data_IF_391345036912
#
_entry.id   IF_391345036912
#
_cell.length_a   1.000
_cell.length_b   1.000
_cell.length_c   1.000
_cell.angle_alpha   90.00
_cell.angle_beta   90.00
_cell.angle_gamma   90.00
#
_symmetry.space_group_name_H-M   'P 1'
#
loop_
_entity.id
_entity.type
_entity.pdbx_description
1 polymer ?
#
# COMPACT_ATOMS: atom_id res chain seq x y z
N UNK A 1 16.75 11.00 8.76
CA UNK A 1 17.13 11.49 7.80
C UNK A 1 16.59 12.88 7.57
N UNK A 2 17.12 13.56 6.68
CA UNK A 2 17.20 14.54 5.87
C UNK A 2 15.65 14.97 5.16
N UNK A 3 15.25 16.12 4.88
CA UNK A 3 14.36 16.51 4.00
C UNK A 3 14.85 16.31 2.28
N UNK A 4 13.90 15.99 1.75
CA UNK A 4 14.49 15.65 0.42
C UNK A 4 14.18 14.94 -0.57
N UNK A 5 14.15 14.35 -1.87
CA UNK A 5 14.23 13.13 -2.55
C UNK A 5 15.22 11.99 -2.78
N UNK A 6 14.59 10.56 -2.06
CA UNK A 6 15.83 10.12 -2.24
C UNK A 6 15.09 8.69 -3.12
N UNK A 7 15.84 8.11 -4.18
CA UNK A 7 15.88 7.43 -4.89
C UNK A 7 16.18 5.74 -5.11
N UNK A 8 17.35 5.39 -3.97
CA UNK A 8 17.43 4.48 -3.85
C UNK A 8 17.88 3.61 -2.47
N UNK A 9 16.75 4.31 -1.74
CA UNK A 9 16.58 3.62 -0.09
C UNK A 9 15.79 2.49 -0.27
N UNK A 10 16.36 1.08 0.58
CA UNK A 10 15.32 0.07 0.42
C UNK A 10 14.19 0.43 0.84
N UNK A 11 13.43 -0.82 0.81
CA UNK A 11 12.39 -1.31 1.18
C UNK A 11 12.39 -1.19 3.01
N UNK A 12 13.32 -1.88 3.28
CA UNK A 12 13.58 -1.88 4.44
C UNK A 12 13.85 -0.76 5.54
N UNK A 13 15.00 0.17 4.81
CA UNK A 13 15.46 1.42 5.59
C UNK A 13 14.02 2.34 5.43
N UNK A 14 13.32 2.37 4.22
CA UNK A 14 11.97 3.08 4.21
C UNK A 14 11.48 3.07 5.74
N UNK A 15 10.99 1.49 5.52
CA UNK A 15 9.76 1.38 6.71
C UNK A 15 11.04 1.34 8.33
N UNK A 16 11.76 0.88 8.49
CA UNK A 16 12.38 1.74 9.70
C UNK A 16 12.92 2.63 10.07
N UNK A 17 12.79 3.46 8.49
CA UNK A 17 13.70 5.08 8.75
C UNK A 17 13.24 5.84 9.59
N UNK A 18 13.15 6.74 9.96
CA UNK A 18 12.99 8.26 11.09
C UNK A 18 11.13 8.74 9.75
N UNK A 19 10.62 9.76 10.82
CA UNK A 19 9.61 10.23 9.69
C UNK A 19 8.72 9.50 9.62
N UNK A 20 7.18 10.72 10.12
CA UNK A 20 6.15 9.68 10.02
C UNK A 20 5.55 9.69 8.62
N UNK A 21 4.96 8.32 8.22
CA UNK A 21 3.96 7.70 7.34
C UNK A 21 2.83 7.77 7.53
N UNK A 22 1.90 7.46 6.17
CA UNK A 22 0.63 7.67 6.45
C UNK A 22 0.31 6.31 6.72
N UNK A 23 0.47 4.99 7.07
CA UNK A 23 0.77 3.75 7.74
C UNK A 23 0.76 4.24 9.19
N UNK A 24 1.44 4.79 9.99
CA UNK A 24 1.70 5.27 11.57
C UNK A 24 0.45 6.11 11.42
N UNK A 25 -0.04 6.75 11.26
CA UNK A 25 -1.06 8.08 11.18
C UNK A 25 -2.63 7.25 10.78
N UNK A 26 -2.46 6.24 10.06
CA UNK A 26 -3.79 5.19 10.04
C UNK A 26 -3.65 4.59 11.65
N UNK A 27 -2.34 4.12 11.97
CA UNK A 27 -2.58 3.86 13.75
C UNK A 27 -2.82 4.94 14.42
N UNK A 28 -2.60 5.86 14.48
CA UNK A 28 -3.19 6.88 15.63
C UNK A 28 -4.62 7.28 15.25
N UNK A 29 -4.97 7.51 13.72
CA UNK A 29 -6.41 7.01 13.92
C UNK A 29 -7.21 6.71 14.55
N UNK A 30 -6.56 5.31 14.76
CA UNK A 30 -7.65 4.44 15.55
C UNK A 30 -7.55 4.82 16.68
N UNK A 31 -5.64 4.43 17.30
CA UNK A 31 -5.81 4.59 18.74
C UNK A 31 -3.90 4.95 18.53
N UNK A 32 -3.76 6.20 19.36
CA UNK A 32 -2.15 6.74 19.45
C UNK A 32 -1.22 5.00 20.04
N UNK A 33 -1.79 4.59 20.72
CA UNK A 33 -1.31 3.44 21.51
C UNK A 33 -0.77 2.66 20.75
N UNK A 34 -1.47 1.87 19.58
CA UNK A 34 -1.27 1.09 18.67
C UNK A 34 -0.12 1.56 17.64
N UNK A 35 0.64 2.23 17.98
CA UNK A 35 1.77 2.80 17.51
C UNK A 35 2.59 2.17 18.36
N UNK A 36 2.70 2.29 19.21
CA UNK A 36 4.32 1.76 20.55
C UNK A 36 3.50 0.05 20.35
N UNK A 37 2.25 0.06 20.66
CA UNK A 37 2.38 -2.00 20.46
C UNK A 37 2.77 -2.28 18.87
N UNK A 38 2.31 -1.90 17.58
CA UNK A 38 3.42 -2.41 16.76
C UNK A 38 4.99 -2.47 16.73
N UNK A 39 5.41 -1.63 17.03
CA UNK A 39 6.50 -1.77 17.42
C UNK A 39 7.42 -2.52 18.23
N UNK A 40 6.52 -3.10 19.40
CA UNK A 40 6.92 -3.64 20.06
C UNK A 40 6.46 -5.51 20.63
N UNK A 41 5.42 -5.47 19.27
CA UNK A 41 4.55 -6.21 19.54
C UNK A 41 5.50 -7.48 18.88
N UNK A 42 5.41 -8.92 19.38
CA UNK A 42 6.44 -10.11 19.34
C UNK A 42 5.45 -9.84 17.13
N UNK A 43 6.70 -10.84 16.43
CA UNK A 43 5.85 -10.71 15.18
C UNK A 43 6.17 -12.19 14.89
N UNK A 44 4.69 -12.78 14.10
CA UNK A 44 5.14 -14.25 13.94
C UNK A 44 5.20 -14.92 12.32
N UNK A 45 7.15 -14.63 12.13
CA UNK A 45 8.09 -15.00 11.65
C UNK A 45 7.57 -16.24 10.18
N UNK A 46 6.97 -17.49 10.74
CA UNK A 46 6.21 -17.90 9.73
C UNK A 46 4.94 -18.00 9.23
N UNK A 47 4.08 -16.65 9.64
CA UNK A 47 3.14 -16.48 8.97
C UNK A 47 3.27 -15.29 8.08
N UNK A 48 4.50 -14.60 8.11
CA UNK A 48 5.41 -13.70 7.23
C UNK A 48 5.17 -13.52 6.18
N UNK A 49 5.23 -15.27 5.82
CA UNK A 49 6.33 -15.19 4.47
C UNK A 49 4.61 -15.57 3.18
N UNK A 50 3.92 -15.61 3.17
CA UNK A 50 2.55 -16.04 2.66
C UNK A 50 2.98 -14.74 1.40
N UNK A 51 2.66 -15.86 0.61
CA UNK A 51 2.81 -14.55 -1.37
C UNK A 51 1.54 -13.66 -1.05
N UNK A 52 2.14 -12.28 -0.61
CA UNK A 52 1.29 -11.18 -1.69
C UNK A 52 1.30 -10.55 -2.94
N UNK A 53 0.16 -11.47 -3.23
CA UNK A 53 -0.19 -10.99 -4.99
C UNK A 53 -0.69 -9.57 -5.13
N UNK A 54 -0.40 -8.97 -4.58
CA UNK A 54 -0.34 -7.28 -4.23
C UNK A 54 0.90 -6.86 -4.92
N UNK A 55 1.99 -7.23 -3.93
CA UNK A 55 3.26 -6.94 -3.86
C UNK A 55 3.68 -7.56 -5.33
N UNK A 56 3.75 -8.39 -5.21
CA UNK A 56 4.46 -9.25 -7.05
C UNK A 56 3.33 -8.83 -8.20
N UNK A 57 2.05 -7.92 -8.01
CA UNK A 57 1.65 -7.42 -9.27
C UNK A 57 1.93 -5.79 -9.17
N UNK A 58 2.13 -5.12 -7.99
CA UNK A 58 2.91 -4.06 -8.21
C UNK A 58 4.14 -3.64 -8.85
N UNK A 59 4.86 -4.98 -8.30
CA UNK A 59 6.62 -5.21 -8.85
C UNK A 59 6.39 -5.47 -10.12
N UNK A 60 5.27 -6.12 -11.04
CA UNK A 60 5.59 -6.52 -12.12
C UNK A 60 5.01 -5.65 -13.01
N UNK A 61 4.10 -4.18 -12.56
CA UNK A 61 3.76 -3.30 -13.25
C UNK A 61 4.49 -1.82 -13.33
N UNK A 62 5.39 -1.93 -12.25
CA UNK A 62 6.11 -0.92 -11.83
C UNK A 62 7.81 -1.07 -12.07
N UNK A 63 8.18 -2.26 -11.72
CA UNK A 63 9.76 -2.43 -12.09
C UNK A 63 9.71 -3.94 -12.32
N UNK A 64 9.12 -3.63 -13.61
CA UNK A 64 9.73 -5.21 -14.27
C UNK A 64 10.50 -6.21 -14.74
N UNK A 65 11.58 -5.40 -14.90
CA UNK A 65 13.25 -5.85 -14.42
C UNK A 65 13.42 -6.38 -13.22
N UNK A 66 12.92 -6.19 -12.76
CA UNK A 66 13.28 -6.35 -10.76
C UNK A 66 12.49 -7.60 -10.65
N UNK A 67 11.01 -7.76 -11.39
CA UNK A 67 10.20 -8.96 -11.20
C UNK A 67 10.87 -10.50 -10.91
N UNK A 68 11.29 -10.68 -12.15
CA UNK A 68 12.29 -12.07 -12.34
C UNK A 68 13.60 -12.20 -11.09
N UNK A 69 13.57 -11.18 -10.76
CA UNK A 69 14.90 -11.35 -9.31
C UNK A 69 13.94 -11.49 -8.29
N UNK A 70 13.00 -10.56 -7.89
CA UNK A 70 12.34 -11.20 -6.54
C UNK A 70 11.37 -12.46 -6.76
N UNK A 71 10.90 -12.93 -7.65
CA UNK A 71 9.92 -13.78 -7.84
C UNK A 71 10.04 -15.15 -8.77
N UNK A 72 9.40 -16.28 -8.31
CA UNK A 72 10.15 -17.19 -9.36
C UNK A 72 9.06 -18.42 -9.42
N UNK A 73 8.53 -18.42 -10.75
CA UNK A 73 7.11 -19.48 -10.60
C UNK A 73 7.65 -20.79 -10.34
N UNK A 74 6.40 -21.36 -9.85
CA UNK A 74 6.50 -23.24 -9.03
C UNK A 74 6.40 -23.82 -10.29
N UNK A 75 7.03 -24.93 -10.42
CA UNK A 75 6.43 -26.07 -11.05
C UNK A 75 5.06 -26.64 -10.98
N UNK A 76 4.73 -26.74 -12.20
CA UNK A 76 3.48 -27.12 -12.54
C UNK A 76 3.21 -28.60 -11.97
N UNK A 77 2.45 -29.21 -11.05
CA UNK A 77 2.44 -29.84 -10.20
C UNK A 77 1.23 -30.42 -10.09
N UNK A 78 0.96 -31.91 -10.20
CA UNK A 78 -0.50 -32.40 -9.16
C UNK A 78 -0.05 -32.74 -7.89
N UNK A 79 -0.44 -31.88 -7.05
CA UNK A 79 -0.44 -31.95 -5.56
C UNK A 79 -1.40 -33.46 -4.88
N UNK A 80 -1.65 -33.98 -5.54
CA UNK A 80 -2.71 -35.42 -5.46
C UNK A 80 -1.50 -36.69 -5.16
N UNK A 81 -0.90 -36.67 -5.98
CA UNK A 81 0.09 -37.32 -6.33
C UNK A 81 1.44 -37.06 -5.13
N UNK A 82 2.15 -38.25 -4.84
CA UNK A 82 3.39 -38.19 -3.69
C UNK A 82 4.57 -37.66 -4.97
N UNK A 83 4.79 -38.16 -6.22
CA UNK A 83 5.08 -37.60 -7.33
C UNK A 83 5.63 -35.89 -7.19
N UNK A 84 4.05 -35.20 -7.54
CA UNK A 84 3.97 -33.91 -7.71
C UNK A 84 4.46 -33.43 -6.23
N UNK A 85 4.09 -33.80 -4.88
CA UNK A 85 4.77 -33.37 -3.52
C UNK A 85 5.95 -32.96 -3.70
N UNK A 86 6.69 -34.57 -4.11
CA UNK A 86 8.21 -34.50 -3.96
C UNK A 86 8.86 -33.05 -4.70
N UNK A 87 8.44 -32.95 -5.59
CA UNK A 87 8.58 -32.21 -6.98
C UNK A 87 8.79 -31.11 -6.57
N UNK A 88 7.26 -30.43 -5.84
CA UNK A 88 7.24 -29.13 -5.36
C UNK A 88 8.39 -29.07 -3.72
N UNK A 89 8.29 -29.96 -2.76
CA UNK A 89 9.07 -29.97 -2.31
C UNK A 89 10.75 -30.07 -2.46
N UNK A 90 11.65 -30.49 -3.11
CA UNK A 90 12.68 -30.27 -4.26
C UNK A 90 12.76 -28.84 -4.73
N UNK A 91 11.44 -28.27 -5.06
CA UNK A 91 11.76 -26.82 -5.47
C UNK A 91 12.08 -25.90 -4.46
N UNK A 92 11.38 -25.99 -3.82
CA UNK A 92 11.29 -25.20 -2.60
C UNK A 92 12.20 -25.60 -1.73
N UNK A 93 13.18 -26.99 -1.85
CA UNK A 93 14.45 -27.16 -1.03
C UNK A 93 15.39 -25.98 -1.94
N UNK A 94 15.83 -26.42 -3.15
CA UNK A 94 16.24 -26.01 -4.33
C UNK A 94 16.54 -24.47 -4.39
N UNK A 95 15.47 -23.76 -3.48
CA UNK A 95 15.31 -22.00 -3.33
C UNK A 95 15.49 -21.27 -2.17
N UNK A 96 15.71 -22.35 -1.45
CA UNK A 96 15.89 -22.21 0.33
C UNK A 96 17.27 -21.41 0.68
N UNK A 97 17.20 -19.79 1.06
CA UNK A 97 18.10 -19.17 1.33
C UNK A 97 18.29 -18.67 0.17
N UNK A 98 17.23 -18.51 -1.07
CA UNK A 98 17.71 -17.66 -1.69
C UNK A 98 16.53 -16.02 -1.28
N UNK A 99 16.22 -15.44 -1.92
CA UNK A 99 15.70 -14.11 -1.62
C UNK A 99 14.40 -14.35 -2.36
N UNK A 100 13.72 -15.08 -3.27
CA UNK A 100 13.34 -15.32 -4.23
C UNK A 100 11.65 -15.85 -3.97
N UNK A 101 10.86 -15.47 -3.90
CA UNK A 101 9.41 -15.52 -3.31
C UNK A 101 8.58 -16.87 -4.19
N UNK A 102 8.41 -18.11 -3.79
CA UNK A 102 7.62 -18.70 -4.71
C UNK A 102 5.70 -18.37 -5.25
N UNK A 103 6.02 -18.18 -6.44
CA UNK A 103 4.39 -18.31 -7.14
C UNK A 103 4.25 -19.43 -7.79
N UNK A 104 3.19 -19.66 -7.21
CA UNK A 104 1.95 -20.98 -7.91
C UNK A 104 1.62 -20.63 -9.40
N UNK A 105 1.74 -21.99 -10.00
CA UNK A 105 0.98 -21.84 -11.50
C UNK A 105 0.22 -21.06 -12.09
N UNK A 106 -0.59 -20.84 -11.42
CA UNK A 106 -1.74 -20.72 -11.43
C UNK A 106 -1.92 -18.55 -11.22
N UNK A 107 -1.84 -18.88 -9.85
CA UNK A 107 -1.16 -17.64 -9.62
C UNK A 107 -0.12 -16.57 -10.96
N UNK A 108 1.40 -17.10 -11.04
CA UNK A 108 1.31 -17.09 -11.85
C UNK A 108 0.38 -16.42 -13.20
N UNK A 109 0.30 -16.82 -13.62
CA UNK A 109 -0.84 -17.03 -15.06
C UNK A 109 -1.46 -15.84 -14.70
N UNK A 110 -2.00 -15.81 -13.65
CA UNK A 110 -3.12 -14.62 -13.05
C UNK A 110 -2.62 -13.41 -13.47
N UNK A 111 -1.52 -13.54 -12.67
CA UNK A 111 -0.75 -11.98 -12.74
C UNK A 111 -0.22 -11.65 -14.08
N UNK A 112 0.23 -12.52 -14.77
CA UNK A 112 0.37 -11.93 -16.77
C UNK A 112 -0.75 -11.82 -17.13
N UNK A 113 -1.99 -12.37 -16.98
CA UNK A 113 -3.25 -11.44 -17.13
C UNK A 113 -3.50 -10.17 -16.67
N UNK A 114 -3.58 -9.96 -15.34
CA UNK A 114 -3.45 -9.08 -14.83
C UNK A 114 -3.20 -7.92 -15.32
N UNK A 115 -1.49 -8.07 -15.63
CA UNK A 115 -0.48 -7.31 -16.31
C UNK A 115 -1.06 -6.82 -17.48
N UNK A 116 -0.91 -8.11 -18.30
CA UNK A 116 -1.31 -7.27 -19.78
C UNK A 116 -3.25 -6.51 -19.87
N UNK A 117 -3.70 -6.68 -18.98
CA UNK A 117 -4.96 -5.76 -18.75
C UNK A 117 -5.07 -4.50 -18.48
N UNK A 118 -3.92 -4.00 -17.05
CA UNK A 118 -3.18 -2.92 -17.24
C UNK A 118 -2.58 -2.57 -18.57
N UNK A 119 -2.18 -3.17 -19.10
CA UNK A 119 -1.60 -2.86 -20.46
C UNK A 119 -2.40 -2.29 -21.60
N UNK A 120 -3.77 -2.92 -21.51
CA UNK A 120 -4.45 -2.68 -22.79
C UNK A 120 -5.52 -1.29 -22.17
N UNK A 121 -5.16 -0.96 -21.01
CA UNK A 121 -6.04 0.31 -20.85
C UNK A 121 -5.42 1.84 -21.03
N UNK A 122 -5.78 2.73 -21.37
CA UNK A 122 -5.26 3.21 -22.33
C UNK A 122 -4.55 4.39 -21.02
N UNK A 123 -5.25 4.83 -20.36
CA UNK A 123 -4.58 5.91 -19.52
C UNK A 123 -3.65 4.87 -18.56
N UNK A 124 -4.30 3.71 -17.53
CA UNK A 124 -2.73 2.67 -17.36
C UNK A 124 -1.76 3.08 -17.76
N UNK A 125 -1.96 2.30 -18.86
CA UNK A 125 -1.01 2.40 -20.01
C UNK A 125 0.08 3.30 -19.99
N UNK A 126 -0.43 4.59 -20.33
CA UNK A 126 0.50 5.79 -20.38
C UNK A 126 1.13 6.35 -19.04
N UNK A 127 -0.16 5.66 -18.08
CA UNK A 127 1.33 5.74 -16.47
C UNK A 127 1.86 4.68 -15.74
N UNK A 128 2.05 3.40 -16.43
CA UNK A 128 2.98 3.01 -16.26
C UNK A 128 4.29 3.35 -17.33
N UNK A 129 3.96 3.66 -18.52
CA UNK A 129 5.03 3.75 -19.62
C UNK A 129 5.70 4.99 -19.67
N UNK A 130 5.09 6.03 -19.42
CA UNK A 130 5.39 7.15 -19.02
C UNK A 130 6.68 7.23 -18.44
N UNK A 131 7.95 8.22 -18.58
CA UNK A 131 9.22 8.23 -17.55
C UNK A 131 8.91 8.90 -15.87
N UNK A 132 9.90 8.06 -15.28
CA UNK A 132 9.03 9.03 -13.66
C UNK A 132 10.06 7.73 -13.12
N UNK A 133 9.96 8.01 -11.92
CA UNK A 133 10.89 7.49 -10.52
C UNK A 133 9.96 6.16 -9.69
N UNK A 134 9.72 5.26 -10.11
CA UNK A 134 9.31 4.32 -9.31
C UNK A 134 9.51 4.29 -7.53
N UNK A 135 9.13 4.19 -6.47
CA UNK A 135 9.49 3.88 -5.55
C UNK A 135 10.00 5.03 -4.68
N UNK A 136 10.38 6.18 -5.15
CA UNK A 136 11.11 7.00 -5.01
C UNK A 136 10.77 8.12 -3.64
N UNK A 137 11.23 7.62 -2.38
CA UNK A 137 11.14 8.68 -1.38
C UNK A 137 11.16 9.74 -1.43
N UNK A 138 10.05 10.58 -0.72
CA UNK A 138 10.24 11.73 -0.07
C UNK A 138 9.75 12.38 1.44
N UNK A 139 10.71 13.35 1.87
CA UNK A 139 10.78 13.62 3.43
C UNK A 139 10.67 15.14 3.24
N UNK A 140 10.07 15.58 4.40
CA UNK A 140 9.78 16.94 4.72
C UNK A 140 9.79 17.73 6.06
N UNK A 141 9.88 18.60 6.46
CA UNK A 141 9.52 19.01 7.81
C UNK A 141 8.18 19.52 7.87
N UNK A 142 6.95 19.00 8.47
CA UNK A 142 5.59 19.72 8.27
C UNK A 142 5.98 21.30 9.03
N UNK A 143 5.00 21.88 8.65
CA UNK A 143 5.59 23.68 8.85
C UNK A 143 4.85 23.92 10.50
N UNK A 144 3.65 22.94 10.95
CA UNK A 144 2.65 23.26 11.74
C UNK A 144 3.85 22.98 13.04
N UNK A 145 4.41 21.19 13.01
CA UNK A 145 4.16 20.46 13.87
C UNK A 145 5.86 20.30 13.93
N UNK A 146 6.23 20.67 12.72
CA UNK A 146 8.19 20.43 13.05
C UNK A 146 8.41 19.13 12.89
N UNK A 147 7.52 18.17 12.63
CA UNK A 147 7.75 16.17 12.68
C UNK A 147 7.95 16.60 10.98
N UNK A 148 9.12 15.68 11.00
CA UNK A 148 9.62 14.76 9.63
C UNK A 148 8.55 14.10 9.29
N UNK A 149 8.23 13.74 8.37
CA UNK A 149 7.16 13.18 7.47
C UNK A 149 7.86 12.46 5.91
N UNK A 150 7.17 11.86 5.82
CA UNK A 150 7.88 10.30 4.86
C UNK A 150 6.78 10.28 3.57
N UNK A 151 7.21 9.96 2.18
CA UNK A 151 5.73 9.14 1.28
C UNK A 151 6.51 8.29 0.70
N UNK A 152 6.36 7.64 -0.18
CA UNK A 152 6.61 7.19 -1.11
C UNK A 152 5.77 6.62 -2.31
N UNK A 153 5.14 7.42 -3.01
CA UNK A 153 4.34 7.03 -3.95
C UNK A 153 5.07 5.62 -5.03
N UNK A 154 3.84 4.99 -5.24
CA UNK A 154 4.52 4.15 -6.43
C UNK A 154 4.99 4.37 -7.24
N UNK A 155 4.66 5.33 -8.13
CA UNK A 155 5.35 5.92 -9.53
C UNK A 155 5.10 7.51 -9.12
N UNK A 156 6.15 8.18 -9.10
CA UNK A 156 6.21 9.71 -9.77
C UNK A 156 6.42 10.08 -11.34
N UNK A 157 5.47 10.80 -11.66
CA UNK A 157 6.11 11.35 -13.18
C UNK A 157 6.66 12.55 -13.00
N UNK A 158 7.63 12.84 -12.34
CA UNK A 158 8.23 13.80 -12.22
C UNK A 158 8.04 15.10 -13.37
N UNK A 159 8.14 14.71 -14.71
CA UNK A 159 7.67 15.96 -15.90
C UNK A 159 6.17 16.36 -15.94
N UNK A 160 5.38 15.61 -15.16
CA UNK A 160 4.13 16.15 -15.17
C UNK A 160 2.98 16.01 -14.10
N UNK A 161 4.23 16.35 -12.83
CA UNK A 161 3.82 16.39 -11.42
C UNK A 161 2.47 15.46 -10.61
N UNK A 162 2.59 14.48 -11.14
CA UNK A 162 1.54 13.46 -11.43
C UNK A 162 2.51 12.06 -10.16
N UNK A 163 1.68 11.43 -9.36
CA UNK A 163 1.68 10.25 -8.24
C UNK A 163 0.86 9.52 -8.80
N UNK A 164 1.21 8.32 -9.07
CA UNK A 164 0.10 7.04 -9.93
C UNK A 164 0.47 6.36 -8.23
N UNK A 165 -0.67 5.36 -8.25
CA UNK A 165 -0.70 4.72 -6.54
C UNK A 165 -1.47 3.19 -7.29
N UNK A 166 -0.65 1.97 -7.46
CA UNK A 166 -1.66 0.82 -7.69
C UNK A 166 -2.07 0.45 -6.85
N UNK A 167 -3.57 -0.20 -7.03
CA UNK A 167 -3.99 -0.96 -5.78
C UNK A 167 -4.38 -2.40 -6.65
N UNK A 168 -4.00 -3.25 -6.39
CA UNK A 168 -4.89 -4.61 -6.40
C UNK A 168 -5.61 -5.00 -5.42
N UNK A 169 -7.13 -4.99 -6.44
CA UNK A 169 -8.62 -4.87 -5.75
C UNK A 169 -8.83 -6.39 -6.10
N UNK A 170 -10.31 -6.79 -5.12
CA UNK A 170 -10.34 -7.80 -5.11
C UNK A 170 -11.60 -8.19 -5.75
N UNK A 171 -12.40 -7.19 -5.47
CA UNK A 171 -13.56 -6.52 -6.69
C UNK A 171 -13.33 -5.27 -7.19
N UNK A 172 -13.38 -4.59 -8.39
CA UNK A 172 -14.04 -3.59 -8.91
C UNK A 172 -14.89 -2.60 -8.52
N UNK A 173 -16.20 -3.46 -7.71
CA UNK A 173 -16.80 -2.52 -7.45
C UNK A 173 -16.55 -2.61 -5.76
N UNK A 174 -15.98 -2.64 -5.62
CA UNK A 174 -15.73 -2.49 -4.02
C UNK A 174 -14.64 -1.55 -3.54
N UNK A 175 -13.65 -0.83 -4.94
CA UNK A 175 -12.95 0.13 -5.03
C UNK A 175 -13.54 1.37 -4.21
N UNK A 176 -14.67 1.66 -4.02
CA UNK A 176 -15.14 2.89 -3.75
C UNK A 176 -15.59 3.04 -2.18
N UNK A 177 -15.69 1.77 -1.52
CA UNK A 177 -15.64 1.74 0.04
C UNK A 177 -14.50 1.28 0.60
N UNK A 178 -13.54 0.88 -0.48
CA UNK A 178 -11.99 1.01 0.19
C UNK A 178 -11.38 2.34 0.28
N UNK A 179 -12.17 3.12 -0.17
CA UNK A 179 -11.70 4.50 -0.39
C UNK A 179 -11.46 5.05 1.10
N UNK A 180 -12.53 4.82 1.81
CA UNK A 180 -13.14 4.75 3.38
C UNK A 180 -12.36 4.22 4.01
N UNK A 181 -12.69 2.89 3.55
CA UNK A 181 -12.12 1.54 5.15
C UNK A 181 -10.32 1.56 5.15
N UNK A 182 -9.38 1.90 3.78
CA UNK A 182 -7.92 1.92 3.96
C UNK A 182 -7.83 3.36 4.08
N UNK A 183 -8.57 4.85 4.27
CA UNK A 183 -8.44 5.81 4.27
C UNK A 183 -7.19 6.61 3.00
N UNK A 184 -7.78 6.32 1.70
CA UNK A 184 -6.63 6.33 0.66
C UNK A 184 -6.95 8.05 0.43
N UNK A 185 -7.97 8.55 0.83
CA UNK A 185 -8.89 10.31 0.82
C UNK A 185 -7.17 10.90 1.47
N UNK A 186 -6.87 10.34 2.97
CA UNK A 186 -5.84 10.83 3.78
C UNK A 186 -4.50 10.50 3.24
N UNK A 187 -4.35 9.35 2.35
CA UNK A 187 -3.18 8.77 1.46
C UNK A 187 -2.81 10.36 0.12
N UNK A 188 -3.94 10.63 -0.01
CA UNK A 188 -3.68 11.49 -1.12
C UNK A 188 -2.97 12.40 -0.91
N UNK A 189 -3.72 12.85 0.01
CA UNK A 189 -3.85 14.30 0.64
C UNK A 189 -2.52 14.83 1.26
N UNK A 190 -2.04 13.20 2.30
CA UNK A 190 -0.67 13.71 2.26
C UNK A 190 0.97 13.32 1.60
N UNK A 191 0.23 12.80 0.44
CA UNK A 191 1.19 12.60 -0.74
C UNK A 191 1.19 13.45 -1.87
N UNK A 192 0.12 14.28 -2.02
CA UNK A 192 0.10 15.65 -2.56
C UNK A 192 0.94 16.58 -1.89
N UNK A 193 0.79 16.95 -0.47
CA UNK A 193 1.53 18.01 0.30
C UNK A 193 2.86 17.78 0.32
N UNK A 194 3.27 16.66 0.58
CA UNK A 194 4.54 15.66 0.50
C UNK A 194 5.09 16.00 -0.73
N UNK A 195 4.53 15.62 -1.93
CA UNK A 195 5.55 16.05 -2.63
C UNK A 195 5.53 17.50 -3.14
N UNK A 196 4.62 18.00 -2.84
CA UNK A 196 4.75 19.86 -2.96
C UNK A 196 5.38 20.54 -2.17
N UNK A 197 6.02 20.12 -0.69
CA UNK A 197 6.81 20.15 0.17
C UNK A 197 8.12 19.93 -0.50
N UNK A 198 8.72 19.17 -1.17
CA UNK A 198 9.68 18.94 -1.70
C UNK A 198 10.38 19.13 -2.88
N UNK A 199 8.97 19.76 -4.34
CA UNK A 199 9.40 20.01 -5.46
C UNK A 199 8.77 21.13 -5.44
N UNK A 200 7.84 22.20 -4.69
CA UNK A 200 7.60 22.62 -5.28
C UNK A 200 6.49 23.19 -5.88
N UNK A 201 5.76 21.88 -6.15
CA UNK A 201 5.00 21.66 -7.43
C UNK A 201 3.58 21.45 -7.02
N UNK A 202 2.34 21.81 -7.43
CA UNK A 202 1.30 21.09 -7.14
C UNK A 202 1.05 19.77 -7.90
N UNK A 203 1.04 18.48 -7.31
CA UNK A 203 0.65 17.37 -7.66
C UNK A 203 -1.01 16.96 -8.25
N UNK A 204 -0.92 16.06 -9.40
CA UNK A 204 -2.79 15.21 -9.35
C UNK A 204 -1.73 13.91 -9.06
N UNK A 205 -3.12 13.19 -8.21
CA UNK A 205 -2.47 11.72 -7.80
C UNK A 205 -4.06 10.69 -8.15
N UNK A 206 -3.32 9.59 -8.72
CA UNK A 206 -4.49 8.89 -9.59
C UNK A 206 -4.05 7.23 -8.66
N UNK A 207 -5.11 6.61 -8.70
CA UNK A 207 -5.20 5.40 -8.36
C UNK A 207 -5.36 4.54 -9.56
N UNK A 208 -4.34 3.30 -9.93
CA UNK A 208 -4.72 2.49 -10.99
C UNK A 208 -5.04 1.43 -9.73
N UNK A 209 -6.41 1.06 -10.23
CA UNK A 209 -6.91 -0.38 -9.63
C UNK A 209 -6.70 -1.53 -10.70
N UNK A 210 -6.42 -2.35 -10.35
CA UNK A 210 -6.52 -3.96 -11.19
C UNK A 210 -7.45 -4.68 -10.18
N UNK A 211 -8.27 -5.15 -10.84
CA UNK A 211 -8.98 -6.18 -10.02
C UNK A 211 -8.20 -7.43 -10.25
N UNK A 212 -8.65 -8.66 -9.60
CA UNK A 212 -8.05 -9.76 -8.91
C UNK A 212 -9.06 -10.75 -9.91
N UNK A 213 -10.38 -10.44 -9.44
CA UNK A 213 -11.64 -10.96 -9.94
C UNK A 213 -11.68 -10.73 -11.51
N UNK A 214 -12.11 -11.52 -12.24
CA UNK A 214 -12.59 -11.67 -13.78
C UNK A 214 -14.09 -11.27 -13.93
N UNK A 215 -14.17 -10.62 -14.71
CA UNK A 215 -15.39 -9.78 -15.69
C UNK A 215 -15.75 -9.64 -17.19
N UNK A 216 -16.54 -10.48 -18.10
CA UNK A 216 -16.39 -10.84 -18.79
C UNK A 216 -15.15 -11.31 -19.68
N UNK A 217 -14.18 -11.95 -18.80
CA UNK A 217 -13.47 -12.84 -19.74
C UNK A 217 -12.00 -12.39 -19.13
N UNK A 218 -11.61 -10.71 -18.72
CA UNK A 218 -11.01 -10.01 -18.29
C UNK A 218 -10.80 -10.06 -16.87
N UNK A 219 -9.69 -9.07 -16.37
CA UNK A 219 -10.12 -8.51 -15.18
C UNK A 219 -9.22 -7.14 -15.20
N UNK A 220 -10.81 -6.65 -15.05
CA UNK A 220 -10.80 -5.42 -15.00
C UNK A 220 -10.05 -4.02 -14.53
N UNK A 221 -9.57 -3.32 -15.00
CA UNK A 221 -8.43 -2.01 -14.89
C UNK A 221 -9.28 -0.72 -15.00
N UNK A 222 -9.30 0.20 -14.04
CA UNK A 222 -9.69 1.34 -14.11
C UNK A 222 -8.63 2.59 -13.51
N UNK A 223 -8.56 3.51 -14.00
CA UNK A 223 -7.89 4.61 -13.10
C UNK A 223 -8.67 5.96 -12.64
N UNK A 224 -8.30 6.05 -11.27
CA UNK A 224 -9.74 7.22 -10.65
C UNK A 224 -8.41 8.23 -10.24
N UNK A 225 -9.21 9.55 -10.29
CA UNK A 225 -8.69 10.75 -9.47
C UNK A 225 -10.17 11.00 -8.15
N UNK A 226 -9.36 10.85 -7.18
CA UNK A 226 -10.26 11.39 -5.97
C UNK A 226 -11.20 12.83 -6.31
N UNK A 227 -12.41 12.89 -6.12
CA UNK A 227 -13.34 13.81 -5.72
C UNK A 227 -12.57 15.21 -5.09
N UNK A 228 -12.59 16.34 -5.42
CA UNK A 228 -12.12 17.63 -4.74
C UNK A 228 -12.85 17.57 -2.88
N UNK A 229 -14.07 17.13 -2.57
CA UNK A 229 -14.59 17.02 -1.24
C UNK A 229 -13.62 16.10 -0.51
N UNK A 230 -13.37 14.39 -0.84
CA UNK A 230 -12.94 14.16 -0.61
C UNK A 230 -11.21 14.10 0.03
N UNK A 231 -11.03 15.10 -1.48
CA UNK A 231 -9.30 15.49 -0.45
C UNK A 231 -9.36 16.43 0.13
N UNK A 232 -10.23 17.57 0.44
CA UNK A 232 -10.48 18.14 1.50
C UNK A 232 -10.18 17.63 2.84
N UNK A 233 -11.67 16.67 2.96
CA UNK A 233 -11.80 15.29 3.70
C UNK A 233 -10.36 15.08 4.43
N UNK A 234 -9.72 14.60 3.50
CA UNK A 234 -8.35 13.86 3.49
C UNK A 234 -7.44 14.36 4.47
N UNK A 235 -7.24 15.92 3.89
CA UNK A 235 -6.54 17.05 4.79
C UNK A 235 -6.66 17.21 5.86
N UNK A 236 -8.14 17.55 5.96
CA UNK A 236 -8.53 17.69 7.18
C UNK A 236 -8.07 16.73 8.33
N UNK A 237 -7.99 15.00 8.00
CA UNK A 237 -7.75 14.28 8.48
C UNK A 237 -6.53 14.32 8.58
N UNK A 238 -5.56 14.18 7.85
CA UNK A 238 -4.37 14.34 7.98
C UNK A 238 -3.46 15.20 8.51
N UNK A 239 -4.17 16.34 8.81
CA UNK A 239 -3.66 17.10 9.92
C UNK A 239 -4.43 17.00 11.03
N UNK A 240 -5.35 16.51 11.70
CA UNK A 240 -5.70 16.21 12.71
C UNK A 240 -4.65 15.01 13.54
N UNK A 241 -4.61 13.63 12.39
CA UNK A 241 -3.72 12.75 12.90
C UNK A 241 -2.26 13.28 13.13
N UNK A 242 -1.67 13.76 12.50
CA UNK A 242 -0.64 14.10 12.79
C UNK A 242 0.05 15.36 13.84
N UNK A 243 -1.54 16.10 14.25
CA UNK A 243 -1.08 17.01 15.21
C UNK A 243 -1.41 15.86 16.37
N UNK A 244 -2.23 15.07 16.25
CA UNK A 244 -2.26 13.94 17.45
C UNK A 244 -0.79 13.56 17.99
N UNK A 245 -0.61 12.77 16.75
CA UNK A 245 0.80 11.97 16.57
C UNK A 245 2.00 13.00 17.22
N UNK A 246 2.08 14.27 16.92
CA UNK A 246 3.20 15.58 17.32
C UNK A 246 2.22 15.47 19.29
N UNK A 247 1.73 15.95 19.34
CA UNK A 247 1.24 16.31 20.73
C UNK A 247 1.53 14.77 21.98
N UNK A 248 1.55 13.59 21.16
CA UNK A 248 1.60 12.11 21.87
C UNK A 248 2.96 12.27 21.83
N UNK A 249 3.77 12.45 21.30
CA UNK A 249 5.31 12.50 21.03
C UNK A 249 6.01 13.61 21.91
N UNK A 250 5.07 14.89 22.16
CA UNK A 250 5.76 15.69 23.26
C UNK A 250 5.41 16.27 24.45
N UNK A 251 4.09 14.94 24.79
CA UNK A 251 3.66 14.36 26.31
C UNK A 251 4.46 13.00 26.40
N UNK A 252 4.40 12.07 25.77
CA UNK A 252 4.68 10.47 25.79
C UNK A 252 3.67 10.31 26.72
N UNK A 253 2.47 10.41 26.35
CA UNK A 253 1.07 10.47 26.73
C UNK A 253 0.33 9.64 25.57
N UNK A 254 0.42 8.35 25.09
CA UNK A 254 -0.24 7.37 23.79
C UNK A 254 -1.54 6.75 24.62
N UNK A 255 -2.03 6.60 25.65
CA UNK A 255 -3.09 6.16 26.02
C UNK A 255 -3.22 4.85 25.94
N UNK A 256 -4.12 4.15 25.54
CA UNK A 256 -3.97 2.42 25.48
C UNK A 256 -5.49 1.77 25.74
N UNK A 257 -6.22 2.44 26.88
CA UNK A 257 -7.35 1.96 27.13
C UNK A 257 -8.19 2.96 26.27
N UNK A 258 -9.49 1.72 25.25
CA UNK A 258 -10.53 1.97 25.11
C UNK A 258 -11.95 2.30 25.64
N UNK A 259 -13.04 2.59 25.57
CA UNK A 259 -14.11 2.55 25.66
C UNK A 259 -15.24 1.62 24.33
N UNK A 260 -15.06 0.80 24.82
CA UNK A 260 -16.18 -0.06 23.89
C UNK A 260 -17.82 -0.20 23.74
N UNK A 261 -18.70 -0.03 22.98
CA UNK A 261 -20.18 0.54 23.05
C UNK A 261 -20.59 -0.76 22.82
N UNK A 262 -21.95 -1.38 23.68
CA UNK A 262 -22.64 -2.08 22.67
C UNK A 262 -23.21 -1.37 21.44
N UNK A 263 -23.31 -2.45 20.74
CA UNK A 263 -24.11 -2.15 19.43
C UNK A 263 -25.41 -1.16 19.49
N UNK A 264 -25.57 -0.61 18.73
CA UNK A 264 -26.92 0.47 18.77
C UNK A 264 -28.01 -0.18 18.76
N UNK A 265 -27.89 -1.54 17.47
CA UNK A 265 -28.86 -2.29 17.33
C UNK A 265 -29.18 -3.02 18.65
N UNK A 266 -28.30 -3.67 19.38
CA UNK A 266 -28.67 -4.15 20.88
C UNK A 266 -29.20 -3.30 22.02
N UNK A 267 -28.80 -1.84 22.14
CA UNK A 267 -29.58 -1.24 23.16
C UNK A 267 -30.39 -0.60 22.46
N UNK A 268 -31.05 -0.81 21.01
CA UNK A 268 -32.48 -0.33 20.89
C UNK A 268 -33.46 -1.63 21.25
N UNK A 269 -32.94 -2.69 21.60
CA UNK A 269 -34.01 -3.53 22.07
C UNK A 269 -34.17 -3.84 23.41
N UNK A 270 -33.40 -2.95 24.56
CA UNK A 270 -33.99 -2.77 25.37
C UNK A 270 -35.06 -1.64 25.90
N UNK A 271 -35.08 -0.88 24.61
CA UNK A 271 -36.44 -0.07 24.76
C UNK A 271 -37.87 -0.94 24.92
N UNK A 272 -37.50 -2.17 24.75
CA UNK A 272 -38.76 -3.26 24.94
C UNK A 272 -39.08 -4.32 26.01
N UNK A 273 -38.23 -3.99 26.82
CA UNK A 273 -37.84 -4.81 28.08
C UNK A 273 -38.30 -3.76 29.48
#
# INVERSE_FOLDING_TARGET
MNPGIYFDISNEDYHAGDGVSKSQLDMVAKNPALLKWVKAAPEDEEKKSALDMGTALHCLLLEPEEFDKRFIKEPKVDLRTTMGKATLAAFKDSIKGSNMTPIPDEDWRKLGLMHKSAMAHPAARWMLEAPGYCEASMYWNDDETGELCRIRPDKWLNEHNVIVDVKKVADMERFARHIEEFRYHVQNAMYCEGAQKVTGEVHGFFFLAVSESIDCGRYPVRVFELDAPDVDTGMVLFRRDLNTYHQCRLSDEWGGVEIIKRPEWARKQDLYV
#
